data_IF_725132455674
#
_entry.id   IF_725132455674
#
_cell.length_a   1.000
_cell.length_b   1.000
_cell.length_c   1.000
_cell.angle_alpha   90.00
_cell.angle_beta   90.00
_cell.angle_gamma   90.00
#
_symmetry.space_group_name_H-M   'P 1'
#
loop_
_entity.id
_entity.type
_entity.pdbx_description
1 polymer ?
#
# COMPACT_ATOMS: atom_id res chain seq x y z
N UNK A 1 -10.16 -15.13 -17.71
CA UNK A 1 -8.69 -14.81 -17.06
C UNK A 1 -8.52 -15.31 -15.57
N UNK A 2 -7.81 -16.22 -15.06
CA UNK A 2 -7.70 -16.34 -13.82
C UNK A 2 -6.57 -15.64 -13.27
N UNK A 3 -7.81 -14.34 -12.42
CA UNK A 3 -7.61 -13.67 -10.81
C UNK A 3 -6.43 -14.51 -10.92
N UNK A 4 -5.05 -13.74 -10.40
CA UNK A 4 -3.93 -14.20 -9.85
C UNK A 4 -4.71 -14.78 -8.43
N UNK A 5 -4.38 -16.15 -7.96
CA UNK A 5 -4.86 -16.17 -6.55
C UNK A 5 -3.85 -16.51 -5.26
N UNK A 6 -3.21 -15.18 -4.45
CA UNK A 6 -2.52 -15.34 -3.16
C UNK A 6 -3.39 -15.30 -2.54
N UNK A 7 -2.90 -16.07 -1.20
CA UNK A 7 -3.49 -17.52 -0.66
C UNK A 7 -4.29 -15.57 0.57
N UNK A 8 -5.48 -15.38 0.66
CA UNK A 8 -5.80 -14.03 1.00
C UNK A 8 -5.15 -14.17 2.61
N UNK A 9 -5.39 -15.42 3.63
CA UNK A 9 -4.68 -15.61 4.99
C UNK A 9 -3.21 -15.46 5.11
N UNK A 10 -2.68 -16.19 3.69
CA UNK A 10 -1.08 -15.27 3.75
C UNK A 10 -1.18 -13.70 3.79
N UNK A 11 -1.65 -12.90 3.18
CA UNK A 11 -1.26 -11.71 3.05
C UNK A 11 -1.96 -11.49 4.49
N UNK A 12 -2.58 -11.37 5.01
CA UNK A 12 -3.26 -10.96 6.45
C UNK A 12 -1.91 -11.73 7.18
N UNK A 13 -1.56 -12.52 7.31
CA UNK A 13 -0.44 -12.75 8.46
C UNK A 13 0.38 -12.17 8.03
N UNK A 14 0.72 -12.00 6.82
CA UNK A 14 2.32 -10.86 6.28
C UNK A 14 1.77 -9.52 7.08
N UNK A 15 0.83 -9.33 6.93
CA UNK A 15 0.02 -7.67 6.86
C UNK A 15 0.33 -7.31 8.84
N UNK A 16 -0.21 -8.41 9.21
CA UNK A 16 -0.38 -8.75 10.73
C UNK A 16 1.37 -8.68 11.43
N UNK A 17 1.98 -9.02 10.52
CA UNK A 17 3.55 -8.86 11.48
C UNK A 17 4.01 -8.07 10.94
N UNK A 18 3.76 -7.29 9.68
CA UNK A 18 4.74 -5.87 9.67
C UNK A 18 3.64 -4.62 10.61
N UNK A 19 2.57 -4.90 10.76
CA UNK A 19 1.78 -4.15 12.21
C UNK A 19 2.65 -4.05 13.02
N UNK A 20 3.47 -5.34 13.25
CA UNK A 20 4.44 -5.38 14.70
C UNK A 20 5.56 -4.87 14.87
N UNK A 21 5.83 -4.20 13.37
CA UNK A 21 7.27 -3.47 13.21
C UNK A 21 7.10 -2.08 12.66
N UNK A 22 5.81 -2.02 13.02
CA UNK A 22 5.68 0.08 12.61
C UNK A 22 5.62 0.65 13.55
N UNK A 23 6.07 2.02 13.73
CA UNK A 23 6.14 3.06 14.77
C UNK A 23 5.23 3.21 15.57
N UNK A 24 5.51 3.49 17.03
CA UNK A 24 3.95 3.39 17.75
C UNK A 24 2.60 4.03 17.05
N UNK A 25 2.78 5.47 16.81
CA UNK A 25 2.08 6.01 16.15
C UNK A 25 0.91 5.29 15.05
N UNK A 26 1.51 4.77 14.06
CA UNK A 26 1.24 4.14 12.90
C UNK A 26 0.59 2.69 13.18
N UNK A 27 1.38 1.96 14.43
CA UNK A 27 0.83 0.68 14.87
C UNK A 27 -0.49 0.53 15.57
N UNK A 28 -0.66 1.64 16.58
CA UNK A 28 -1.86 2.01 17.07
C UNK A 28 -3.12 2.05 16.51
N UNK A 29 -2.78 3.12 15.30
CA UNK A 29 -3.52 3.46 14.49
C UNK A 29 -4.27 2.35 13.59
N UNK A 30 -3.27 1.46 12.94
CA UNK A 30 -3.71 0.38 12.04
C UNK A 30 -4.13 -0.86 12.95
N UNK A 31 -3.52 -0.71 14.34
CA UNK A 31 -4.28 -2.39 14.95
C UNK A 31 -5.58 -1.91 15.27
N UNK A 32 -5.82 -0.86 16.02
CA UNK A 32 -7.17 -0.63 15.98
C UNK A 32 -8.59 -1.10 14.87
N UNK A 33 -8.06 -0.26 13.68
CA UNK A 33 -8.85 -0.82 12.67
C UNK A 33 -8.42 -2.03 12.05
N UNK A 34 -7.66 -2.61 12.01
CA UNK A 34 -7.15 -3.89 12.04
C UNK A 34 -8.10 -5.08 12.38
N UNK A 35 -8.31 -4.58 13.72
CA UNK A 35 -9.40 -5.75 14.47
C UNK A 35 -10.64 -5.90 13.89
N UNK A 36 -11.11 -4.75 12.89
CA UNK A 36 -12.70 -4.34 12.57
C UNK A 36 -12.95 -5.14 11.59
N UNK A 37 -13.51 -6.36 11.70
CA UNK A 37 -13.84 -7.05 10.23
C UNK A 37 -14.01 -6.21 9.15
N UNK A 38 -14.74 -5.19 8.75
CA UNK A 38 -15.40 -4.42 7.94
C UNK A 38 -13.83 -3.84 7.17
N UNK A 39 -13.36 -3.43 8.01
CA UNK A 39 -11.88 -2.52 7.37
C UNK A 39 -10.81 -3.63 6.98
N UNK A 40 -10.70 -4.69 7.76
CA UNK A 40 -10.06 -5.61 7.27
C UNK A 40 -10.02 -6.60 5.88
N UNK A 41 -11.11 -6.69 6.45
CA UNK A 41 -11.67 -7.44 4.70
C UNK A 41 -11.50 -6.21 3.54
N UNK A 42 -11.81 -4.86 3.56
CA UNK A 42 -11.77 -4.18 2.24
C UNK A 42 -10.30 -3.72 2.25
N UNK A 43 -9.48 -3.75 3.16
CA UNK A 43 -8.19 -3.24 2.97
C UNK A 43 -7.67 -4.43 3.17
N UNK A 44 -7.81 -5.53 2.45
CA UNK A 44 -7.01 -6.72 2.03
C UNK A 44 -7.91 -6.93 0.70
N UNK A 45 -9.02 -6.90 -0.10
CA UNK A 45 -9.56 -7.02 -0.97
C UNK A 45 -9.02 -6.08 -2.24
N UNK A 46 -9.25 -4.47 -1.61
CA UNK A 46 -9.13 -3.66 -2.56
C UNK A 46 -7.76 -2.43 -2.72
N UNK A 47 -6.76 -3.00 -1.82
CA UNK A 47 -5.18 -2.33 -0.84
C UNK A 47 -4.68 -3.12 -1.25
N UNK A 48 -4.55 -4.50 -0.12
CA UNK A 48 -3.51 -5.14 -0.36
C UNK A 48 -3.06 -6.69 -1.75
N UNK A 49 -4.99 -6.91 -1.82
CA UNK A 49 -4.53 -8.08 -3.04
C UNK A 49 -4.26 -7.66 -4.48
N UNK A 50 -5.05 -6.39 -4.62
CA UNK A 50 -4.57 -5.17 -5.81
C UNK A 50 -2.97 -4.87 -6.10
N UNK A 51 -2.13 -4.68 -5.06
CA UNK A 51 -1.05 -4.53 -5.18
C UNK A 51 -0.11 -5.75 -5.38
N UNK A 52 -0.57 -6.88 -4.58
CA UNK A 52 0.36 -8.31 -4.84
C UNK A 52 0.21 -8.62 -5.89
N UNK A 53 -1.43 -8.28 -6.56
CA UNK A 53 -1.13 -8.35 -8.13
C UNK A 53 -0.36 -7.83 -9.29
N UNK A 54 -0.25 -6.28 -9.24
CA UNK A 54 0.69 -5.63 -9.69
C UNK A 54 2.15 -6.19 -9.53
N UNK A 55 2.25 -6.29 -8.98
CA UNK A 55 3.77 -7.21 -8.14
C UNK A 55 3.97 -8.21 -9.40
N UNK A 56 2.87 -9.13 -8.94
CA UNK A 56 3.12 -10.22 -9.61
C UNK A 56 2.84 -10.66 -10.71
N UNK A 57 2.18 -10.15 -11.86
CA UNK A 57 1.82 -9.94 -13.15
C UNK A 57 2.54 -8.84 -13.95
N UNK A 58 2.75 -7.67 -13.10
CA UNK A 58 3.19 -6.30 -13.70
C UNK A 58 4.60 -6.58 -14.02
N UNK A 59 5.39 -8.37 -14.02
CA UNK A 59 6.56 -8.27 -15.03
C UNK A 59 5.99 -9.21 -15.97
N UNK A 60 4.82 -9.42 -16.31
CA UNK A 60 4.47 -10.16 -17.93
C UNK A 60 3.57 -9.38 -18.45
N UNK A 61 2.93 -7.98 -17.85
CA UNK A 61 2.07 -7.49 -18.92
C UNK A 61 3.10 -5.92 -19.67
N UNK A 62 2.02 -5.74 -20.53
CA UNK A 62 3.02 -4.77 -21.12
C UNK A 62 2.41 -3.43 -20.61
N UNK A 63 3.31 -2.48 -21.07
CA UNK A 63 3.17 -0.91 -20.10
C UNK A 63 1.65 -0.56 -20.03
N UNK A 64 0.79 -0.85 -21.17
CA UNK A 64 -0.39 0.03 -21.76
C UNK A 64 -1.42 -0.93 -20.40
N UNK A 65 -0.93 -2.58 -20.61
CA UNK A 65 -1.92 -2.98 -19.60
C UNK A 65 -1.67 -3.06 -18.04
N UNK A 66 -0.44 -2.15 -17.66
CA UNK A 66 -0.21 -2.30 -16.62
C UNK A 66 -0.33 -0.54 -16.01
N UNK A 67 -0.23 0.20 -17.04
CA UNK A 67 -0.93 1.68 -16.71
C UNK A 67 -2.69 1.53 -16.19
N UNK A 68 -2.87 0.62 -17.14
CA UNK A 68 -4.65 0.50 -17.00
C UNK A 68 -4.86 -0.01 -15.71
N UNK A 69 -4.15 -1.07 -14.95
CA UNK A 69 -4.44 -1.90 -13.90
C UNK A 69 -3.87 -0.78 -12.80
N UNK A 70 -3.32 -0.17 -12.72
CA UNK A 70 -2.40 1.18 -11.60
C UNK A 70 -3.58 2.31 -11.87
N UNK A 71 -4.37 2.46 -13.58
CA UNK A 71 -5.52 3.34 -13.10
C UNK A 71 -6.94 2.75 -12.05
N UNK A 72 -7.04 1.66 -11.92
CA UNK A 72 -7.78 0.95 -11.99
C UNK A 72 -8.10 0.96 -10.37
N UNK A 73 -6.58 0.64 -9.98
CA UNK A 73 -6.18 0.58 -8.26
C UNK A 73 -6.36 2.18 -7.71
N UNK A 74 -7.19 2.68 -8.49
CA UNK A 74 -7.17 4.14 -7.84
C UNK A 74 -7.78 4.32 -6.24
N UNK A 75 -7.34 4.06 -5.10
CA UNK A 75 -7.49 4.04 -3.90
C UNK A 75 -6.48 4.80 -3.65
N UNK A 76 -6.85 5.64 -2.56
CA UNK A 76 -6.25 6.40 -1.28
C UNK A 76 -5.37 5.59 0.19
N UNK A 77 -4.49 5.93 0.69
CA UNK A 77 -3.91 5.49 1.51
C UNK A 77 -3.71 6.16 2.68
N UNK A 78 -3.98 5.99 3.72
CA UNK A 78 -3.46 6.79 4.91
C UNK A 78 -1.87 6.49 5.31
N UNK A 79 -1.28 6.88 5.97
CA UNK A 79 0.36 6.86 6.38
C UNK A 79 0.61 5.66 7.04
N UNK A 80 0.34 5.23 7.75
CA UNK A 80 -0.07 3.68 8.12
C UNK A 80 -0.30 2.67 7.49
N UNK A 81 -0.99 2.99 6.45
CA UNK A 81 -1.48 1.62 5.67
C UNK A 81 -0.04 1.45 4.27
N UNK A 82 0.24 2.79 3.80
CA UNK A 82 1.26 2.67 3.37
C UNK A 82 2.60 1.99 3.78
N UNK A 83 2.63 2.48 5.15
CA UNK A 83 3.89 1.90 5.68
C UNK A 83 3.89 0.31 5.86
N UNK A 84 2.57 -0.08 6.25
CA UNK A 84 2.43 -1.39 5.79
C UNK A 84 2.83 -1.87 4.61
N UNK A 85 2.36 -1.38 3.75
CA UNK A 85 2.59 -2.28 2.39
C UNK A 85 3.73 -1.50 1.53
N UNK A 86 4.72 -0.66 1.84
CA UNK A 86 5.91 -0.22 1.33
C UNK A 86 6.90 -1.47 1.35
N UNK A 87 7.02 -2.37 2.18
CA UNK A 87 7.94 -3.26 2.39
C UNK A 87 7.77 -4.53 1.15
N UNK A 88 6.07 -5.01 1.38
CA UNK A 88 5.69 -6.04 -0.04
C UNK A 88 6.28 -5.39 -1.09
N UNK A 89 6.47 -4.23 -1.10
CA UNK A 89 6.99 -3.72 -2.94
C UNK A 89 8.02 -3.66 -2.73
N UNK A 90 9.11 -3.65 -1.71
CA UNK A 90 10.54 -3.35 -2.07
C UNK A 90 11.37 -5.00 -1.70
N UNK A 91 10.38 -5.79 -1.65
CA UNK A 91 11.29 -7.39 -1.74
C UNK A 91 11.11 -7.91 -0.49
N UNK A 92 10.04 -7.42 0.37
CA UNK A 92 10.14 -8.14 1.80
C UNK A 92 9.58 -9.77 1.37
N UNK A 93 9.54 -10.71 2.47
CA UNK A 93 10.29 -12.10 1.94
C UNK A 93 8.95 -12.63 1.52
N UNK A 94 7.85 -12.33 1.47
CA UNK A 94 6.67 -12.91 1.09
C UNK A 94 6.72 -12.69 -0.57
N UNK A 95 6.89 -11.17 -1.09
CA UNK A 95 6.72 -11.42 -2.28
C UNK A 95 8.30 -11.22 -3.30
N UNK A 96 8.97 -11.44 -2.45
CA UNK A 96 10.65 -11.61 -2.88
C UNK A 96 10.19 -12.48 -4.20
N UNK A 97 10.21 -13.72 -4.14
CA UNK A 97 10.10 -14.68 -5.02
C UNK A 97 9.30 -13.82 -6.99
N UNK A 98 8.14 -13.58 -6.47
CA UNK A 98 7.42 -12.81 -7.34
C UNK A 98 7.67 -11.29 -8.31
N UNK A 99 8.08 -10.55 -7.43
CA UNK A 99 9.43 -9.50 -7.71
C UNK A 99 10.30 -9.92 -8.46
N UNK A 100 10.82 -11.58 -8.36
CA UNK A 100 11.79 -11.42 -9.82
C UNK A 100 11.74 -11.18 -11.02
N UNK A 101 12.17 -10.05 -11.72
CA UNK A 101 12.11 -9.51 -13.10
C UNK A 101 11.21 -8.52 -13.08
N UNK A 102 10.64 -7.87 -12.27
CA UNK A 102 9.76 -6.83 -11.51
C UNK A 102 10.32 -5.31 -12.41
N UNK A 103 10.37 -5.10 -13.14
CA UNK A 103 11.14 -3.87 -13.66
C UNK A 103 11.16 -2.91 -12.34
N UNK A 104 12.23 -1.77 -12.40
CA UNK A 104 12.57 -1.14 -11.24
C UNK A 104 11.65 0.01 -11.67
N UNK A 105 11.36 0.88 -12.19
CA UNK A 105 10.38 1.71 -13.05
C UNK A 105 8.75 1.20 -12.63
N UNK A 106 8.58 0.17 -12.58
CA UNK A 106 6.98 -0.38 -12.31
C UNK A 106 7.06 -0.32 -11.03
N UNK A 107 7.98 -0.49 -10.09
CA UNK A 107 8.09 -1.28 -8.42
C UNK A 107 8.42 0.56 -7.66
N UNK A 108 8.94 1.60 -8.64
CA UNK A 108 8.52 3.03 -8.08
C UNK A 108 7.56 3.33 -8.44
N UNK A 109 6.54 3.25 -9.36
CA UNK A 109 5.41 3.40 -9.75
C UNK A 109 4.47 2.77 -8.48
N UNK A 110 4.74 2.06 -8.09
CA UNK A 110 3.88 1.50 -6.84
C UNK A 110 3.95 2.14 -5.45
N UNK A 111 5.38 2.54 -5.47
CA UNK A 111 5.61 3.14 -4.46
C UNK A 111 5.28 4.47 -4.56
N UNK A 112 5.49 5.16 -5.18
CA UNK A 112 4.69 6.27 -5.53
C UNK A 112 3.27 6.95 -5.28
N UNK A 113 2.90 5.28 -6.12
CA UNK A 113 1.51 5.70 -5.91
C UNK A 113 0.38 5.51 -4.45
N UNK A 114 1.73 4.43 -3.40
CA UNK A 114 1.42 4.68 -1.87
C UNK A 114 1.75 5.85 -1.26
N UNK A 115 2.62 6.66 -1.78
CA UNK A 115 3.21 7.89 -1.29
C UNK A 115 2.04 8.97 -1.58
N UNK A 116 1.29 8.91 -2.78
CA UNK A 116 0.01 9.48 -3.07
C UNK A 116 -1.10 9.85 -2.30
N UNK A 117 -0.27 10.93 -1.59
CA UNK A 117 -1.65 11.25 -0.12
C UNK A 117 -2.57 11.61 -0.56
N UNK A 118 -3.93 11.08 -0.63
CA UNK A 118 -5.15 11.76 -0.14
C UNK A 118 -4.48 13.38 -0.07
N UNK A 119 -5.22 15.28 -0.69
CA UNK A 119 -4.53 15.93 -0.03
C UNK A 119 -5.08 15.78 1.37
N UNK A 120 -3.97 15.97 2.30
CA UNK A 120 -4.65 16.25 3.67
C UNK A 120 -5.01 17.29 3.73
N UNK A 121 -6.43 17.48 4.30
CA UNK A 121 -7.32 18.22 4.56
C UNK A 121 -6.30 19.17 5.60
N UNK A 122 -6.22 20.36 5.30
CA UNK A 122 -4.88 21.49 5.98
C UNK A 122 -5.31 21.27 7.60
N UNK A 123 -4.79 20.62 8.32
CA UNK A 123 -4.64 20.72 9.90
C UNK A 123 -4.08 21.64 9.94
N UNK A 124 -4.71 23.20 9.47
CA UNK A 124 -4.87 24.50 9.67
C UNK A 124 -3.95 24.79 10.91
N UNK A 125 -2.44 24.76 11.04
CA UNK A 125 -2.01 25.07 12.34
C UNK A 125 -1.91 26.73 11.92
N UNK A 126 -2.29 27.34 12.96
CA UNK A 126 -2.36 28.58 12.82
C UNK A 126 -0.54 29.06 12.98
N UNK A 127 0.15 29.07 12.05
CA UNK A 127 1.32 29.94 12.30
C UNK A 127 1.65 31.04 12.85
N UNK A 128 2.17 31.17 14.23
CA UNK A 128 2.13 32.27 14.56
C UNK A 128 3.19 33.38 14.23
N UNK A 129 2.46 34.27 13.70
CA UNK A 129 3.30 35.84 13.54
C UNK A 129 4.63 36.58 12.75
N UNK A 130 4.29 37.74 12.20
CA UNK A 130 5.15 38.68 13.22
C UNK A 130 4.41 39.77 13.30
N UNK A 131 5.02 40.48 13.84
CA UNK A 131 4.32 41.63 14.32
C UNK A 131 5.36 42.77 13.33
N UNK A 132 4.84 43.74 12.99
CA UNK A 132 5.87 45.10 12.22
C UNK A 132 4.99 46.27 12.35
N UNK A 133 5.61 47.18 13.40
CA UNK A 133 5.96 48.43 13.82
C UNK A 133 4.41 49.21 13.56
#
# INVERSE_FOLDING_TARGET
>A
MKLFSFPAAALEKAIHKRVLTLPPMHREWFTERWQQKPYKKSFVENKAMPLVTLIAKGKTWDDATFAEAMQEWDVTFYEAEAEVLRPLVQGDGLLQLMQKNLPAERAQALLDRLNTRRPAAVSAAPASAPATD
#
